data_IF_895578462305
#
_entry.id   IF_895578462305
#
_cell.length_a   1.000
_cell.length_b   1.000
_cell.length_c   1.000
_cell.angle_alpha   90.00
_cell.angle_beta   90.00
_cell.angle_gamma   90.00
#
_symmetry.space_group_name_H-M   'P 1'
#
loop_
_entity.id
_entity.type
_entity.pdbx_description
1 polymer ?
#
# COMPACT_ATOMS: atom_id res chain seq x y z
N UNK A 1 -12.50 10.50 2.94
CA UNK A 1 -11.65 9.59 1.55
C UNK A 1 -10.27 9.41 1.84
N UNK A 2 -9.64 8.36 1.72
CA UNK A 2 -8.12 8.47 1.53
C UNK A 2 -6.98 9.11 0.87
N UNK A 3 -7.79 9.12 -0.51
CA UNK A 3 -7.58 9.01 -1.83
C UNK A 3 -7.81 10.30 -3.07
N UNK A 4 -6.84 10.91 -2.48
CA UNK A 4 -7.11 12.45 -3.63
C UNK A 4 -7.55 11.83 -5.06
N UNK A 5 -6.54 10.83 -5.58
CA UNK A 5 -6.82 10.37 -7.00
C UNK A 5 -8.65 9.70 -7.30
N UNK A 6 -8.82 8.79 -6.06
CA UNK A 6 -10.22 8.79 -6.13
C UNK A 6 -11.32 9.77 -6.26
N UNK A 7 -10.85 10.67 -5.01
CA UNK A 7 -11.47 11.99 -5.39
C UNK A 7 -11.69 12.61 -6.36
N UNK A 8 -10.75 12.68 -7.47
CA UNK A 8 -10.85 13.26 -8.76
C UNK A 8 -11.60 12.47 -9.75
N UNK A 9 -11.19 11.25 -9.40
CA UNK A 9 -12.02 10.03 -10.43
C UNK A 9 -13.83 10.24 -10.25
N UNK A 10 -14.08 10.83 -8.66
CA UNK A 10 -15.34 10.77 -8.75
C UNK A 10 -15.94 11.80 -8.98
N UNK A 11 -15.44 12.64 -8.98
CA UNK A 11 -15.43 14.42 -9.51
C UNK A 11 -15.66 14.21 -11.28
N UNK A 12 -14.71 13.85 -11.69
CA UNK A 12 -14.89 13.81 -13.56
C UNK A 12 -15.74 12.51 -13.96
N UNK A 13 -15.68 11.79 -13.80
CA UNK A 13 -16.53 10.49 -14.62
C UNK A 13 -17.66 10.29 -13.85
N UNK A 14 -18.21 11.00 -12.03
CA UNK A 14 -19.48 10.61 -11.66
C UNK A 14 -20.15 12.07 -11.40
N UNK A 15 -19.64 12.89 -11.52
CA UNK A 15 -20.03 14.13 -11.59
C UNK A 15 -20.40 14.78 -9.87
N UNK A 16 -19.73 13.55 -8.77
CA UNK A 16 -19.88 13.76 -7.16
C UNK A 16 -19.88 14.83 -7.00
N UNK A 17 -20.82 15.80 -6.70
CA UNK A 17 -20.44 17.04 -5.90
C UNK A 17 -19.37 17.12 -5.11
N UNK A 18 -18.39 18.16 -5.09
CA UNK A 18 -17.03 18.43 -3.85
C UNK A 18 -17.43 18.30 -2.10
N UNK A 19 -18.31 19.07 -2.03
CA UNK A 19 -18.96 19.34 -0.71
C UNK A 19 -19.49 17.67 -0.36
N UNK A 20 -19.94 17.13 -0.96
CA UNK A 20 -19.27 15.83 -0.33
C UNK A 20 -19.03 14.76 -0.18
N UNK A 21 -17.38 15.60 -0.66
CA UNK A 21 -16.37 14.76 -0.42
C UNK A 21 -15.33 15.78 0.42
N UNK A 22 -14.27 14.59 1.32
CA UNK A 22 -13.38 15.41 2.31
C UNK A 22 -12.21 14.46 1.85
N UNK A 23 -11.02 15.06 1.64
CA UNK A 23 -9.92 14.34 1.83
C UNK A 23 -8.93 14.09 3.24
N UNK A 24 -9.25 12.98 3.77
CA UNK A 24 -8.60 12.97 5.22
C UNK A 24 -7.50 10.98 4.86
N UNK A 25 -6.35 11.50 4.42
CA UNK A 25 -4.92 11.08 4.34
C UNK A 25 -4.60 9.62 5.71
N UNK A 26 -5.11 8.82 5.30
CA UNK A 26 -3.65 8.33 7.00
C UNK A 26 -3.06 9.93 7.64
N UNK A 27 -3.47 9.93 8.97
CA UNK A 27 -2.83 10.39 9.90
C UNK A 27 -1.70 9.74 10.62
N UNK A 28 -0.67 9.93 9.90
CA UNK A 28 0.43 9.57 11.15
C UNK A 28 0.65 10.67 11.96
N UNK A 29 0.62 10.17 13.51
CA UNK A 29 1.34 10.84 14.49
C UNK A 29 2.85 10.46 15.01
N UNK A 30 2.92 9.44 14.16
CA UNK A 30 4.89 8.65 14.93
C UNK A 30 5.89 9.52 14.01
N UNK A 31 6.46 10.84 14.73
CA UNK A 31 8.07 11.25 13.79
C UNK A 31 8.74 9.65 14.05
N UNK A 32 9.25 9.59 12.94
CA UNK A 32 10.54 8.28 12.48
C UNK A 32 11.54 8.86 13.47
N UNK A 33 11.67 7.70 14.87
CA UNK A 33 13.16 8.03 15.26
C UNK A 33 14.22 7.51 13.90
N UNK A 34 14.75 7.98 13.24
CA UNK A 34 15.21 7.45 12.24
C UNK A 34 17.07 6.95 12.81
N UNK A 35 17.47 7.46 14.01
CA UNK A 35 18.80 6.96 14.48
C UNK A 35 18.54 5.76 14.89
N UNK A 36 17.09 5.07 15.60
CA UNK A 36 16.68 4.05 15.83
C UNK A 36 16.91 3.12 14.70
N UNK A 37 16.77 3.16 13.80
CA UNK A 37 16.35 2.08 12.02
C UNK A 37 18.25 1.74 11.69
N UNK A 38 17.86 0.44 11.69
CA UNK A 38 18.99 -0.14 10.77
C UNK A 38 19.70 0.73 9.81
N UNK A 39 21.30 0.60 10.08
CA UNK A 39 21.98 1.06 8.51
C UNK A 39 21.84 0.21 7.36
N UNK A 40 22.51 0.55 6.28
CA UNK A 40 21.92 -0.54 4.91
C UNK A 40 23.30 -1.46 5.21
N UNK A 41 23.68 -1.52 5.97
CA UNK A 41 24.83 -2.82 6.33
C UNK A 41 24.29 -3.79 7.36
N UNK A 42 23.59 -3.20 8.03
CA UNK A 42 22.99 -4.19 8.69
C UNK A 42 21.43 -4.61 8.15
N UNK A 43 20.94 -4.19 7.18
CA UNK A 43 19.78 -5.19 6.37
C UNK A 43 20.13 -5.78 5.27
N UNK A 44 19.29 -7.00 4.96
CA UNK A 44 19.75 -8.08 4.12
C UNK A 44 18.23 -8.48 3.45
N UNK A 45 18.25 -8.84 2.22
CA UNK A 45 17.07 -9.66 1.17
C UNK A 45 16.18 -8.61 1.08
N UNK A 46 15.47 -9.11 0.57
CA UNK A 46 13.95 -8.26 -0.34
C UNK A 46 13.06 -8.89 0.76
N UNK A 47 11.84 -8.50 1.04
CA UNK A 47 10.94 -8.31 1.21
C UNK A 47 9.18 -8.22 0.37
N UNK A 48 8.61 -8.64 0.91
CA UNK A 48 7.36 -8.37 0.53
C UNK A 48 6.27 -8.72 1.04
N UNK A 49 5.04 -8.25 1.43
CA UNK A 49 4.25 -8.11 2.40
C UNK A 49 2.83 -7.90 2.07
N UNK A 50 1.62 -8.31 2.55
CA UNK A 50 0.43 -8.34 2.12
C UNK A 50 -0.66 -9.52 2.66
N UNK A 51 -1.92 -9.03 2.81
CA UNK A 51 -3.03 -10.16 2.88
C UNK A 51 -3.09 -11.40 1.96
N UNK A 52 -2.88 -12.24 1.55
CA UNK A 52 -2.91 -13.13 0.52
C UNK A 52 -4.43 -13.06 0.29
N UNK A 53 -5.40 -12.96 0.53
CA UNK A 53 -7.25 -13.16 0.47
C UNK A 53 -7.45 -11.51 -0.42
N UNK A 54 -6.26 -10.42 -0.11
CA UNK A 54 -6.92 -9.47 -1.16
C UNK A 54 -5.95 -9.52 -2.50
N UNK A 55 -6.82 -9.81 -3.85
CA UNK A 55 -6.51 -10.37 -4.82
C UNK A 55 -4.70 -9.42 -5.61
N UNK A 56 -4.67 -7.75 -5.45
CA UNK A 56 -3.83 -7.56 -6.08
C UNK A 56 -2.08 -7.90 -5.17
N UNK A 57 -2.19 -8.03 -3.62
CA UNK A 57 -1.40 -8.86 -3.40
C UNK A 57 -1.03 -10.56 -3.54
N UNK A 58 -2.06 -10.81 -3.75
CA UNK A 58 -2.08 -12.39 -4.91
C UNK A 58 -1.32 -12.63 -5.64
N UNK A 59 -1.44 -12.01 -6.72
CA UNK A 59 -1.23 -11.46 -8.02
C UNK A 59 0.16 -10.78 -7.95
N UNK A 60 0.33 -9.95 -7.17
CA UNK A 60 2.27 -9.13 -7.25
C UNK A 60 2.94 -10.74 -6.72
N UNK A 61 2.43 -11.62 -5.34
CA UNK A 61 3.61 -12.92 -5.03
C UNK A 61 3.71 -13.40 -6.72
N UNK A 62 2.39 -13.84 -6.87
CA UNK A 62 2.34 -14.93 -9.06
C UNK A 62 3.44 -13.76 -9.05
N UNK A 63 3.68 -12.52 -9.64
CA UNK A 63 4.67 -11.99 -10.94
C UNK A 63 5.69 -11.84 -9.79
N UNK A 64 5.64 -11.47 -9.36
CA UNK A 64 7.17 -11.75 -8.17
C UNK A 64 7.54 -13.34 -8.57
N UNK A 65 6.77 -14.37 -8.09
CA UNK A 65 7.86 -15.49 -8.32
C UNK A 65 8.09 -15.68 -9.66
N UNK A 66 6.78 -16.09 -10.35
CA UNK A 66 7.27 -16.50 -12.02
C UNK A 66 7.83 -15.91 -12.92
N UNK A 67 7.89 -14.23 -12.78
CA UNK A 67 8.85 -13.73 -13.64
C UNK A 67 9.71 -12.76 -12.94
N UNK A 68 9.66 -11.90 -11.96
CA UNK A 68 10.39 -11.19 -11.48
C UNK A 68 11.39 -11.30 -10.89
N UNK A 69 11.36 -12.53 -9.97
CA UNK A 69 12.17 -12.39 -8.81
C UNK A 69 13.26 -13.60 -9.52
N UNK A 70 13.43 -14.60 -10.61
CA UNK A 70 14.23 -15.07 -11.66
C UNK A 70 15.58 -13.95 -12.26
N UNK A 71 14.37 -13.16 -12.99
CA UNK A 71 15.09 -11.85 -13.32
C UNK A 71 16.17 -11.11 -11.90
N UNK A 72 15.45 -10.89 -11.32
CA UNK A 72 16.67 -9.93 -9.85
C UNK A 72 17.39 -11.36 -10.00
N UNK A 73 17.17 -12.83 -9.45
CA UNK A 73 18.46 -13.54 -9.07
C UNK A 73 19.34 -13.64 -9.70
N UNK A 74 19.16 -13.71 -11.25
CA UNK A 74 19.83 -14.08 -12.54
C UNK A 74 20.77 -12.46 -12.46
N UNK A 75 20.47 -11.34 -12.29
CA UNK A 75 21.24 -10.23 -12.27
C UNK A 75 22.13 -9.91 -10.80
N UNK A 76 21.18 -10.49 -9.45
CA UNK A 76 21.96 -10.51 -8.36
C UNK A 76 23.41 -11.45 -8.44
N UNK A 77 23.13 -12.03 -9.14
CA UNK A 77 24.44 -13.40 -9.25
C UNK A 77 25.81 -12.52 -10.29
N UNK A 78 25.23 -11.65 -11.30
CA UNK A 78 26.00 -11.24 -12.22
C UNK A 78 26.89 -10.28 -11.43
N UNK A 79 26.58 -9.24 -10.25
CA UNK A 79 26.98 -8.66 -9.49
C UNK A 79 27.82 -8.86 -7.98
N UNK A 80 27.49 -10.38 -7.98
CA UNK A 80 28.24 -10.87 -6.97
C UNK A 80 27.53 -11.40 -5.73
N UNK A 81 26.06 -11.22 -5.86
CA UNK A 81 25.01 -11.22 -4.64
C UNK A 81 24.56 -12.07 -4.47
N UNK A 82 24.82 -13.36 -5.04
CA UNK A 82 24.21 -14.80 -5.28
C UNK A 82 22.61 -15.12 -4.03
N UNK A 83 23.23 -14.71 -2.78
CA UNK A 83 22.78 -15.08 -1.62
C UNK A 83 21.82 -14.24 -0.87
N UNK A 84 21.40 -12.94 -1.73
CA UNK A 84 20.19 -12.18 -1.48
C UNK A 84 18.86 -13.26 -1.90
N UNK A 85 17.79 -13.38 -0.93
CA UNK A 85 16.35 -13.94 -0.62
C UNK A 85 15.34 -12.88 -0.62
N UNK A 86 14.10 -13.44 -1.00
CA UNK A 86 12.64 -12.46 -1.20
C UNK A 86 11.60 -13.37 -0.19
N UNK A 87 11.70 -12.73 1.13
CA UNK A 87 11.09 -13.32 1.97
C UNK A 87 9.40 -12.22 1.89
N UNK A 88 8.61 -13.74 1.54
CA UNK A 88 6.82 -13.09 1.45
C UNK A 88 6.71 -13.46 2.88
N UNK A 89 5.92 -12.46 3.31
CA UNK A 89 4.95 -11.98 4.38
C UNK A 89 3.69 -11.66 4.32
N UNK A 90 2.60 -12.32 5.15
CA UNK A 90 1.15 -11.89 5.12
C UNK A 90 0.11 -12.89 5.81
N UNK A 91 -1.15 -12.67 5.72
CA UNK A 91 -1.95 -13.05 6.35
C UNK A 91 -2.78 -13.79 5.75
N UNK A 92 -3.57 -14.82 6.11
CA UNK A 92 -4.65 -16.08 5.55
C UNK A 92 -3.31 -16.91 4.58
N UNK A 93 -2.37 -17.09 4.33
CA UNK A 93 -1.59 -17.66 3.56
C UNK A 93 -2.21 -18.57 2.77
N UNK A 94 -2.87 -19.37 1.84
CA UNK A 94 -3.60 -20.39 1.47
C UNK A 94 -2.53 -21.31 0.86
N UNK A 95 -2.98 -22.32 1.25
CA UNK A 95 -1.70 -23.99 0.56
C UNK A 95 -0.97 -23.39 -0.55
N UNK A 96 -2.07 -23.07 -1.38
CA UNK A 96 -1.35 -22.60 -3.14
C UNK A 96 -0.08 -21.72 -2.61
N UNK A 97 -0.26 -20.63 -1.61
CA UNK A 97 1.00 -20.04 -1.83
C UNK A 97 2.32 -20.37 -0.97
N UNK A 98 1.52 -21.60 -0.09
CA UNK A 98 2.92 -22.55 0.92
C UNK A 98 3.70 -23.17 -0.19
N UNK A 99 2.84 -23.41 -1.55
CA UNK A 99 3.68 -24.01 -2.35
C UNK A 99 4.74 -23.51 -3.24
N UNK A 100 4.19 -22.15 -3.45
CA UNK A 100 5.38 -21.40 -3.88
C UNK A 100 6.69 -21.04 -3.16
N UNK A 101 6.86 -21.37 -2.14
CA UNK A 101 7.94 -21.32 -1.35
C UNK A 101 9.27 -22.74 -2.00
N UNK A 102 10.35 -21.40 -1.98
CA UNK A 102 11.40 -22.60 -2.78
C UNK A 102 12.72 -21.57 -2.17
N UNK A 103 13.33 -22.33 -1.44
CA UNK A 103 14.66 -22.45 -0.56
C UNK A 103 15.74 -22.12 -1.47
N UNK A 104 15.93 -23.07 -2.61
CA UNK A 104 16.79 -23.14 -3.61
C UNK A 104 17.30 -21.73 -4.12
N UNK A 105 15.79 -21.15 -4.65
CA UNK A 105 15.56 -20.15 -5.46
C UNK A 105 15.39 -18.99 -4.65
N UNK A 106 15.82 -18.87 -3.18
CA UNK A 106 15.58 -17.63 -2.59
C UNK A 106 14.49 -17.13 -2.30
N UNK A 107 13.18 -18.12 -2.30
CA UNK A 107 11.47 -17.52 -2.14
C UNK A 107 11.15 -17.94 -1.46
N UNK A 108 11.30 -17.45 -0.45
CA UNK A 108 10.40 -17.56 0.99
C UNK A 108 9.20 -17.17 1.27
N UNK A 109 8.52 -17.93 1.86
CA UNK A 109 6.74 -17.84 2.01
C UNK A 109 6.80 -18.42 3.20
N UNK A 110 6.94 -17.38 4.04
CA UNK A 110 7.16 -17.12 5.55
C UNK A 110 5.60 -17.13 6.09
N UNK A 111 4.19 -16.64 5.67
CA UNK A 111 3.02 -16.46 5.90
C UNK A 111 3.26 -14.96 6.97
N UNK A 112 2.54 -15.74 7.93
CA UNK A 112 1.89 -14.09 9.23
C UNK A 112 3.44 -13.84 9.85
N UNK A 113 3.57 -12.58 9.76
CA UNK A 113 5.06 -12.33 10.65
C UNK A 113 4.14 -11.17 11.79
N UNK A 114 5.24 -12.24 13.03
CA UNK A 114 4.85 -12.00 14.50
C UNK A 114 4.94 -10.27 14.53
N UNK A 115 6.09 -9.60 14.18
CA UNK A 115 5.96 -7.90 13.92
C UNK A 115 6.53 -7.35 12.63
N UNK A 116 5.77 -7.11 12.09
CA UNK A 116 5.64 -6.85 10.99
C UNK A 116 6.68 -5.24 10.27
N UNK A 117 6.82 -4.60 11.63
CA UNK A 117 7.90 -3.30 11.67
C UNK A 117 9.25 -4.09 11.62
N UNK A 118 9.53 -5.50 12.56
CA UNK A 118 10.29 -5.75 12.71
C UNK A 118 11.34 -6.63 11.56
N UNK A 119 10.56 -6.98 10.66
CA UNK A 119 10.74 -7.83 9.12
C UNK A 119 10.87 -6.80 8.29
N UNK A 120 10.15 -6.13 8.07
CA UNK A 120 10.52 -4.67 7.33
C UNK A 120 11.51 -4.29 7.40
N UNK A 121 11.94 -3.59 8.73
CA UNK A 121 13.28 -3.02 9.11
C UNK A 121 14.75 -3.95 8.66
N UNK A 122 14.19 -5.62 8.69
CA UNK A 122 15.62 -6.14 8.45
C UNK A 122 16.01 -6.15 7.32
N UNK A 123 14.97 -5.81 6.38
CA UNK A 123 14.79 -5.77 4.45
C UNK A 123 15.45 -4.84 4.35
N UNK A 124 16.66 -5.13 3.14
CA UNK A 124 16.85 -3.64 2.44
C UNK A 124 16.10 -3.82 1.51
N UNK A 125 15.43 -3.85 0.61
CA UNK A 125 14.25 -3.38 -0.02
C UNK A 125 12.64 -4.01 -0.32
N UNK A 126 11.92 -3.24 -0.13
CA UNK A 126 10.46 -3.75 -0.01
C UNK A 126 10.02 -3.72 -1.98
N UNK A 127 9.57 -4.95 -2.27
CA UNK A 127 9.00 -4.99 -3.30
C UNK A 127 7.69 -5.13 -3.46
N UNK A 128 6.57 -4.25 -3.94
CA UNK A 128 5.23 -4.56 -4.59
C UNK A 128 4.90 -4.25 -5.76
N UNK A 129 5.04 -4.71 -6.40
CA UNK A 129 4.34 -5.01 -7.67
C UNK A 129 3.12 -4.90 -8.00
N UNK A 130 2.26 -3.91 -7.74
CA UNK A 130 0.69 -3.87 -7.69
C UNK A 130 0.37 -3.97 -9.37
N UNK A 131 -0.06 -4.30 -9.84
CA UNK A 131 -0.64 -4.28 -11.35
C UNK A 131 -1.72 -3.56 -11.26
N UNK A 132 -2.55 -3.93 -10.50
CA UNK A 132 -4.10 -2.70 -10.10
C UNK A 132 -4.33 -2.79 -8.58
N UNK A 133 -5.29 -2.13 -8.07
CA UNK A 133 -5.41 -1.70 -6.41
C UNK A 133 -6.05 -0.13 -6.98
N UNK A 134 -7.22 -0.21 -5.77
CA UNK A 134 -7.04 1.12 -5.25
C UNK A 134 -7.17 1.67 -4.12
N UNK A 135 -6.99 2.93 -3.43
CA UNK A 135 -6.90 3.56 -2.61
C UNK A 135 -5.20 3.22 -2.36
N UNK A 136 -5.20 4.32 -0.73
CA UNK A 136 -3.67 4.27 -0.35
C UNK A 136 -3.29 2.72 0.21
N UNK A 137 -1.99 2.52 -0.60
CA UNK A 137 -1.07 0.97 -0.10
C UNK A 137 -0.05 1.06 1.15
N UNK A 138 -1.20 0.95 2.73
CA UNK A 138 -0.47 0.89 3.58
C UNK A 138 0.88 0.12 3.87
N UNK A 139 1.36 -1.15 3.13
CA UNK A 139 2.84 -1.38 2.94
C UNK A 139 3.47 -0.33 2.34
N UNK A 140 3.50 0.71 1.85
CA UNK A 140 4.12 1.12 1.29
C UNK A 140 4.73 2.02 1.90
N UNK A 141 3.52 2.60 2.93
CA UNK A 141 3.74 4.09 4.20
C UNK A 141 4.36 3.17 5.33
N UNK A 142 4.10 1.84 5.08
CA UNK A 142 4.96 0.90 6.85
C UNK A 142 6.47 0.73 6.30
N UNK A 143 6.82 0.46 5.04
CA UNK A 143 8.09 0.56 4.35
C UNK A 143 8.86 1.87 4.23
N UNK A 144 8.32 3.16 3.78
CA UNK A 144 8.60 4.44 4.42
C UNK A 144 8.73 4.77 6.09
N UNK A 145 7.95 4.44 6.30
CA UNK A 145 8.46 3.95 8.20
C UNK A 145 9.26 3.11 8.62
N UNK A 146 9.44 2.34 8.08
CA UNK A 146 10.71 1.53 8.40
C UNK A 146 12.15 1.92 7.89
N UNK A 147 11.92 2.85 6.85
CA UNK A 147 13.42 3.33 6.17
C UNK A 147 13.62 2.09 5.05
N UNK A 148 12.85 1.38 4.57
CA UNK A 148 12.98 0.26 3.66
C UNK A 148 12.80 0.87 2.47
N UNK A 149 13.38 1.43 1.06
CA UNK A 149 13.27 1.98 0.17
C UNK A 149 12.25 0.57 -0.68
N UNK A 150 11.46 1.29 -1.12
CA UNK A 150 10.00 0.57 -2.17
C UNK A 150 10.61 0.38 -3.47
N UNK A 151 10.36 -0.24 -4.02
CA UNK A 151 10.31 -0.74 -5.87
C UNK A 151 8.76 -1.40 -5.92
N UNK A 152 7.96 -0.11 -6.65
CA UNK A 152 6.53 -0.56 -7.20
C UNK A 152 6.18 -0.13 -7.99
N UNK A 153 4.71 0.07 -8.61
CA UNK A 153 4.66 0.26 -10.08
C UNK A 153 3.61 1.95 -9.78
N UNK A 154 3.19 2.19 -10.78
CA UNK A 154 2.42 3.94 -10.97
C UNK A 154 0.95 3.63 -10.28
N UNK A 155 0.37 1.84 -9.87
CA UNK A 155 -0.56 1.77 -9.14
C UNK A 155 -0.63 1.97 -7.83
N UNK A 156 0.96 1.24 -7.42
CA UNK A 156 1.62 1.56 -6.28
C UNK A 156 1.75 3.12 -5.35
N UNK A 157 1.95 4.09 -6.14
CA UNK A 157 2.45 4.96 -5.95
C UNK A 157 0.91 6.12 -6.31
N UNK A 158 -0.22 5.66 -6.62
CA UNK A 158 -1.39 6.46 -6.94
C UNK A 158 -2.06 7.33 -5.23
N UNK A 159 -1.68 7.97 -5.43
CA UNK A 159 -1.99 9.20 -3.82
C UNK A 159 -1.28 8.78 -2.79
N UNK A 160 0.08 8.56 -3.07
CA UNK A 160 1.16 8.17 -2.01
C UNK A 160 2.44 9.40 -1.73
N UNK A 161 2.71 10.21 -3.04
CA UNK A 161 3.92 11.12 -2.46
C UNK A 161 3.32 12.22 -2.90
N UNK A 162 2.05 12.70 -2.75
CA UNK A 162 2.03 14.10 -2.83
C UNK A 162 2.77 14.71 -4.08
N UNK A 163 2.99 14.66 -4.87
CA UNK A 163 3.78 15.21 -5.98
C UNK A 163 5.53 15.00 -5.35
N UNK A 164 5.72 14.55 -4.42
CA UNK A 164 7.01 14.36 -4.16
C UNK A 164 7.95 12.49 -4.53
N UNK A 165 9.20 12.88 -4.53
CA UNK A 165 10.17 12.01 -4.94
C UNK A 165 9.56 10.81 -4.53
N UNK A 166 9.74 9.44 -5.04
CA UNK A 166 9.03 8.33 -4.39
C UNK A 166 10.74 7.90 -3.72
N UNK A 167 10.38 7.66 -2.48
CA UNK A 167 11.36 6.50 -1.98
C UNK A 167 11.40 5.14 -2.22
N UNK A 168 12.25 5.31 -2.79
CA UNK A 168 12.52 4.03 -4.47
C UNK A 168 12.21 4.13 -5.20
N UNK A 169 11.94 3.46 -6.39
CA UNK A 169 11.44 3.37 -7.54
C UNK A 169 10.25 2.64 -7.97
N UNK A 170 9.69 3.53 -8.99
CA UNK A 170 8.52 3.22 -9.82
C UNK A 170 8.31 2.55 -11.17
N UNK A 171 8.34 1.59 -11.17
CA UNK A 171 8.62 0.57 -12.61
C UNK A 171 7.27 -0.46 -13.04
N UNK A 172 6.70 0.19 -14.07
CA UNK A 172 5.62 -0.78 -14.24
C UNK A 172 5.93 -1.66 -15.67
N UNK A 173 7.01 -2.03 -16.28
CA UNK A 173 7.60 -3.25 -16.90
C UNK A 173 8.55 -3.67 -16.02
N UNK A 174 8.71 -5.01 -16.10
CA UNK A 174 9.73 -6.18 -15.63
C UNK A 174 10.99 -5.61 -15.25
N UNK A 175 11.86 -5.21 -16.38
CA UNK A 175 12.90 -4.93 -16.77
C UNK A 175 13.48 -3.83 -16.33
N UNK A 176 12.85 -3.12 -15.98
CA UNK A 176 12.96 -1.82 -15.47
C UNK A 176 13.05 -1.76 -13.71
N UNK A 177 11.76 -2.86 -13.06
CA UNK A 177 11.53 -3.11 -12.44
C UNK A 177 12.64 -3.91 -11.55
N UNK A 178 13.16 -4.90 -12.45
CA UNK A 178 14.38 -5.76 -11.84
C UNK A 178 15.42 -4.76 -12.14
N UNK A 179 16.26 -4.43 -12.96
CA UNK A 179 17.11 -2.82 -12.57
C UNK A 179 16.85 -2.16 -11.26
N UNK A 180 16.09 -1.43 -11.01
CA UNK A 180 15.42 -0.59 -9.84
C UNK A 180 15.73 -1.68 -8.82
N UNK A 181 15.04 -2.83 -8.81
CA UNK A 181 15.34 -3.69 -7.65
C UNK A 181 16.87 -4.09 -7.15
N UNK A 182 17.57 -4.12 -7.96
CA UNK A 182 19.25 -4.87 -8.10
C UNK A 182 19.92 -3.40 -7.60
N UNK A 183 19.76 -2.44 -8.31
CA UNK A 183 20.71 -1.20 -7.74
C UNK A 183 20.49 -0.59 -6.50
N UNK A 184 18.89 -0.91 -5.71
CA UNK A 184 18.72 -0.52 -4.91
C UNK A 184 19.06 -1.16 -3.46
N UNK A 185 19.34 -2.63 -3.88
CA UNK A 185 19.68 -3.34 -2.49
C UNK A 185 21.47 -3.29 -3.04
N UNK A 186 22.27 -3.03 -4.31
CA UNK A 186 23.48 -3.00 -3.85
C UNK A 186 24.13 -1.56 -3.37
N UNK A 187 23.41 -0.42 -4.45
CA UNK A 187 24.60 1.24 -4.32
C UNK A 187 23.34 1.41 -2.53
N UNK A 188 24.37 1.89 -2.20
CA UNK A 188 23.91 2.15 -1.17
C UNK A 188 23.76 3.72 -0.43
N UNK A 189 24.06 4.64 -1.46
CA UNK A 189 24.07 6.06 -1.28
C UNK A 189 23.09 6.23 -2.34
N UNK A 190 22.46 5.44 -3.02
CA UNK A 190 21.14 5.49 -3.85
C UNK A 190 19.76 4.86 -2.54
N UNK A 191 20.03 3.84 -2.06
CA UNK A 191 19.22 3.22 -1.02
C UNK A 191 19.51 4.24 0.49
N UNK A 192 20.02 4.93 0.64
CA UNK A 192 19.93 5.99 1.52
C UNK A 192 19.23 7.69 0.88
N UNK A 193 19.46 7.67 -0.43
CA UNK A 193 18.43 8.90 -0.68
C UNK A 193 17.20 8.77 -0.75
N UNK A 194 16.89 7.46 -1.39
CA UNK A 194 15.58 7.13 -1.29
C UNK A 194 14.52 6.94 -0.25
N UNK A 195 15.54 6.12 1.28
CA UNK A 195 15.32 6.20 2.43
C UNK A 195 14.59 7.88 2.82
N UNK A 196 15.43 8.46 2.82
CA UNK A 196 15.69 9.89 2.82
C UNK A 196 13.79 10.55 2.37
N UNK A 197 14.10 10.20 0.88
CA UNK A 197 12.71 10.53 0.01
C UNK A 197 11.34 10.13 1.00
N UNK A 198 11.37 8.93 1.43
CA UNK A 198 10.39 8.21 1.91
C UNK A 198 10.37 8.69 3.28
N UNK A 199 11.18 9.51 4.12
CA UNK A 199 10.61 10.00 5.48
C UNK A 199 10.02 11.57 4.98
N UNK A 200 10.91 11.77 4.17
CA UNK A 200 10.25 13.37 3.45
C UNK A 200 9.11 13.25 3.25
N UNK A 201 8.14 12.37 2.52
CA UNK A 201 6.75 11.95 2.17
C UNK A 201 6.09 11.69 3.54
N UNK A 202 6.48 11.04 4.35
CA UNK A 202 5.90 10.74 6.14
C UNK A 202 5.07 12.14 6.73
N UNK A 203 7.15 13.02 5.96
CA UNK A 203 6.92 14.50 7.37
C UNK A 203 5.48 15.29 6.13
N UNK A 204 5.59 15.34 4.61
CA UNK A 204 5.65 16.56 4.22
C UNK A 204 4.06 16.26 3.85
N UNK A 205 3.51 14.81 3.09
CA UNK A 205 2.10 14.48 3.07
C UNK A 205 1.35 13.52 4.04
N UNK A 206 2.22 12.83 4.64
CA UNK A 206 1.02 12.50 5.49
C UNK A 206 1.19 12.23 6.76
N UNK A 207 2.26 12.94 7.82
CA UNK A 207 2.66 13.20 9.11
C UNK A 207 2.44 15.29 9.05
N UNK A 208 0.66 15.52 8.63
CA UNK A 208 0.65 16.85 8.41
C UNK A 208 -0.43 17.36 9.84
N UNK A 209 0.13 17.91 10.55
CA UNK A 209 -1.11 18.85 11.75
C UNK A 209 -2.05 19.17 11.00
N UNK A 210 -2.13 20.14 9.74
CA UNK A 210 -2.58 20.53 9.44
C UNK A 210 -4.36 19.80 8.85
N UNK A 211 -3.90 18.34 8.33
CA UNK A 211 -4.83 17.24 8.33
C UNK A 211 -5.57 16.93 9.25
N UNK A 212 -5.37 17.13 10.71
CA UNK A 212 -6.01 16.98 11.60
C UNK A 212 -6.83 17.81 11.93
N UNK A 213 -6.06 18.89 11.71
CA UNK A 213 -6.82 20.26 12.40
C UNK A 213 -8.40 20.48 10.75
N UNK A 214 -7.89 20.70 9.67
CA UNK A 214 -8.79 20.34 8.81
C UNK A 214 -10.19 19.63 8.97
N UNK A 215 -10.06 18.11 9.45
CA UNK A 215 -11.04 17.00 9.54
C UNK A 215 -11.69 17.77 11.01
N UNK A 216 -10.99 18.30 11.88
CA UNK A 216 -11.97 19.36 12.87
C UNK A 216 -12.85 19.88 12.92
N UNK A 217 -12.07 20.98 12.20
CA UNK A 217 -12.98 21.73 11.31
C UNK A 217 -14.23 21.60 10.32
N UNK A 218 -14.69 20.23 9.57
CA UNK A 218 -15.13 19.78 8.80
C UNK A 218 -15.97 19.03 9.99
N UNK A 219 -15.62 18.18 10.74
CA UNK A 219 -16.33 17.49 11.23
C UNK A 219 -17.40 18.73 12.39
N UNK A 220 -16.80 20.06 12.63
CA UNK A 220 -17.29 20.63 13.71
C UNK A 220 -18.55 21.63 12.83
N UNK A 221 -18.06 21.85 11.07
CA UNK A 221 -18.90 22.66 10.47
C UNK A 221 -20.50 21.88 9.64
N UNK A 222 -19.99 20.22 10.29
CA UNK A 222 -21.13 19.84 9.59
C UNK A 222 -22.11 18.87 10.87
N UNK A 223 -21.76 19.50 12.24
CA UNK A 223 -22.38 19.38 13.12
C UNK A 223 -23.33 20.31 13.57
N UNK A 224 -22.97 22.04 13.12
CA UNK A 224 -23.51 22.79 12.88
C UNK A 224 -24.61 23.18 11.69
N UNK A 225 -24.52 22.15 10.80
CA UNK A 225 -25.29 22.36 9.87
C UNK A 225 -25.82 21.39 9.06
N UNK A 226 -25.71 20.18 9.95
CA UNK A 226 -26.07 19.36 9.67
C UNK A 226 -27.68 18.96 9.02
N UNK A 227 -28.62 19.52 9.30
CA UNK A 227 -30.24 19.38 8.65
C UNK A 227 -29.86 19.93 7.46
N UNK A 228 -29.11 21.15 7.03
CA UNK A 228 -28.46 21.80 5.36
C UNK A 228 -28.02 20.73 5.01
N UNK A 229 -26.67 19.91 5.52
CA UNK A 229 -25.76 18.92 4.71
C UNK A 229 -26.95 17.82 4.47
N UNK A 230 -27.53 17.30 4.97
CA UNK A 230 -28.60 16.12 4.74
C UNK A 230 -29.67 16.58 3.58
N UNK A 231 -30.14 17.84 3.89
CA UNK A 231 -31.26 18.16 2.62
C UNK A 231 -30.41 18.17 0.88
N UNK A 232 -28.80 18.92 1.56
CA UNK A 232 -28.03 18.51 0.09
C UNK A 232 -27.80 17.42 -0.85
N UNK A 233 -27.81 16.01 0.19
CA UNK A 233 -27.71 14.53 -0.09
C UNK A 233 -28.30 13.96 -0.22
N UNK A 234 -28.75 14.73 -1.34
CA UNK A 234 -30.38 13.54 -1.74
C UNK A 234 -30.23 12.16 -2.47
N UNK A 235 -29.34 11.84 -3.10
CA UNK A 235 -28.81 10.86 -3.31
C UNK A 235 -28.40 9.64 -1.75
N UNK A 236 -27.59 10.43 -1.51
CA UNK A 236 -27.48 9.80 -0.33
C UNK A 236 -28.50 9.43 0.42
N UNK A 237 -29.23 10.07 1.08
CA UNK A 237 -30.94 10.18 1.58
C UNK A 237 -31.91 8.85 0.59
N UNK A 238 -31.95 8.85 -0.64
CA UNK A 238 -32.55 7.56 -1.22
C UNK A 238 -32.45 6.20 -0.93
N UNK A 239 -30.82 6.59 -0.89
CA UNK A 239 -30.18 5.12 -0.96
C UNK A 239 -30.22 4.67 0.42
N UNK A 240 -30.38 6.10 1.95
CA UNK A 240 -30.73 5.17 2.59
C UNK A 240 -32.20 4.58 3.12
N UNK A 241 -32.65 5.17 2.32
CA UNK A 241 -34.23 4.66 2.02
C UNK A 241 -34.08 3.15 0.96
N UNK A 242 -33.71 3.39 0.50
CA UNK A 242 -33.75 1.81 -0.63
C UNK A 242 -32.73 0.38 -0.02
N UNK A 243 -31.68 0.81 0.76
CA UNK A 243 -31.09 0.20 1.56
C UNK A 243 -31.87 -1.01 2.81
N UNK A 244 -32.83 0.12 3.77
CA UNK A 244 -33.91 -1.00 4.74
C UNK A 244 -34.60 -1.72 3.16
N UNK A 245 -35.05 -1.48 2.56
CA UNK A 245 -35.88 -1.96 1.45
C UNK A 245 -35.50 -3.39 1.18
N UNK A 246 -33.74 -2.93 0.47
CA UNK A 246 -33.36 -4.00 0.27
C UNK A 246 -33.25 -5.22 1.21
N UNK A 247 -32.83 -5.51 2.65
CA UNK A 247 -32.59 -6.17 3.27
C UNK A 247 -33.67 -6.68 4.06
N UNK A 248 -35.26 -5.75 3.77
CA UNK A 248 -36.38 -6.84 3.95
C UNK A 248 -36.71 -7.60 3.02
N UNK A 249 -36.65 -7.45 1.73
CA UNK A 249 -36.91 -8.39 0.69
C UNK A 249 -36.10 -9.66 0.44
N UNK A 250 -34.65 -9.50 0.83
CA UNK A 250 -33.64 -10.13 1.19
C UNK A 250 -34.27 -11.08 2.23
N UNK A 251 -34.55 -10.48 2.80
CA UNK A 251 -35.20 -11.32 4.54
C UNK A 251 -36.42 -12.41 3.89
N UNK A 252 -37.40 -11.53 3.44
CA UNK A 252 -38.34 -12.32 2.63
C UNK A 252 -38.37 -13.61 1.48
N UNK A 253 -37.27 -13.19 0.83
CA UNK A 253 -37.03 -14.17 -0.39
C UNK A 253 -35.90 -15.63 0.28
N UNK A 254 -35.28 -14.92 1.91
CA UNK A 254 -34.68 -16.28 2.44
C UNK A 254 -35.68 -17.00 3.24
N UNK A 255 -36.94 -16.35 3.27
CA UNK A 255 -38.04 -17.22 4.24
C UNK A 255 -38.50 -18.22 3.54
N UNK A 256 -39.30 -17.39 2.11
CA UNK A 256 -39.84 -18.17 0.90
C UNK A 256 -39.12 -19.20 0.47
N UNK A 257 -37.58 -19.17 0.56
CA UNK A 257 -36.73 -20.41 0.37
C UNK A 257 -36.75 -21.28 0.83
N UNK A 258 -37.27 -21.58 1.83
CA UNK A 258 -36.76 -21.98 3.20
C UNK A 258 -38.22 -22.74 3.39
N UNK A 259 -39.14 -22.56 3.37
CA UNK A 259 -40.44 -23.17 3.10
C UNK A 259 -40.33 -24.19 2.08
#
# INVERSE_FOLDING_TARGET
MISDFEIDLLQRYFSVPSQLLFYCPFLSQQKVDVASLPDFSARQHFIAIGNFRHEPNWDSVLWLKHQLWPMIRAQLSVVGMPQAELHIYGAYPPPKATQLHNAKEGFHVNGWATDAQAVMQSARVCLAPLRFGAGIKGKLMDAMRCGTPSITTSIGVESMSGGLPWGGAVADDAEAFVTAAVAHYQVETLWQQEQEQGFAILRDYFYRRDHSLALQTRLTELLHNLQRERGDNFIGQMLRHHSHKSTQYMGQWIEAKNK
#
